data_IF_003888008056
#
_entry.id   IF_003888008056
#
_cell.length_a   1.000
_cell.length_b   1.000
_cell.length_c   1.000
_cell.angle_alpha   90.00
_cell.angle_beta   90.00
_cell.angle_gamma   90.00
#
_symmetry.space_group_name_H-M   'P 1'
#
loop_
_entity.id
_entity.type
_entity.pdbx_description
1 polymer ?
#
# COMPACT_ATOMS: atom_id res chain seq x y z
N UNK A 1 -13.27 2.80 -12.29
CA UNK A 1 -13.13 1.64 -11.97
C UNK A 1 -13.48 1.12 -10.29
N UNK A 2 -12.70 1.89 -9.33
CA UNK A 2 -13.36 1.86 -8.08
C UNK A 2 -14.76 2.02 -7.35
N UNK A 3 -15.83 3.00 -8.30
CA UNK A 3 -17.35 2.81 -8.17
C UNK A 3 -17.75 0.93 -9.06
N UNK A 4 -17.11 0.99 -9.96
CA UNK A 4 -18.05 -0.59 -10.72
C UNK A 4 -17.79 -1.81 -10.10
N UNK A 5 -16.34 -1.65 -9.03
CA UNK A 5 -16.16 -2.72 -8.07
C UNK A 5 -16.98 -2.87 -6.71
N UNK A 6 -17.79 -1.40 -6.38
CA UNK A 6 -18.42 -1.65 -5.14
C UNK A 6 -17.42 -1.46 -4.12
N UNK A 7 -16.03 -0.63 -4.29
CA UNK A 7 -14.84 -0.32 -3.25
C UNK A 7 -14.97 0.15 -2.04
N UNK A 8 -16.27 1.14 -2.48
CA UNK A 8 -16.19 2.23 -1.18
C UNK A 8 -17.00 1.62 -0.01
N UNK A 9 -17.72 0.82 -0.24
CA UNK A 9 -19.43 -0.36 0.60
C UNK A 9 -18.06 -1.82 0.98
N UNK A 10 -17.27 -1.69 0.56
CA UNK A 10 -16.42 -3.07 0.64
C UNK A 10 -15.06 -2.39 1.87
N UNK A 11 -14.95 -1.40 1.42
CA UNK A 11 -14.08 -0.52 2.60
C UNK A 11 -14.65 -0.28 3.92
N UNK A 12 -15.48 0.18 3.93
CA UNK A 12 -16.32 0.65 4.97
C UNK A 12 -16.57 -0.62 5.88
N UNK A 13 -16.91 -2.08 5.37
CA UNK A 13 -17.02 -3.30 6.21
C UNK A 13 -15.88 -3.59 6.77
N UNK A 14 -14.32 -3.54 6.28
CA UNK A 14 -12.86 -3.50 6.65
C UNK A 14 -12.89 -3.25 8.27
N UNK A 15 -11.47 -4.04 8.61
CA UNK A 15 -10.68 -3.76 9.32
C UNK A 15 -10.05 -3.33 9.22
N UNK A 16 -8.81 -3.45 7.98
CA UNK A 16 -7.99 -2.84 7.08
C UNK A 16 -7.94 -2.76 5.74
N UNK A 17 -7.59 -2.06 5.16
CA UNK A 17 -7.06 -1.47 3.42
C UNK A 17 -5.96 -1.90 3.30
N UNK A 18 -5.73 -2.90 2.35
CA UNK A 18 -3.97 -3.21 1.62
C UNK A 18 -4.15 -2.43 0.08
N UNK A 19 -3.00 -1.60 -0.33
CA UNK A 19 -3.13 -1.32 -1.79
C UNK A 19 -1.85 -1.75 -1.95
N UNK A 20 -1.40 -1.07 -2.86
CA UNK A 20 -0.31 -0.85 -3.65
C UNK A 20 0.15 -0.75 -5.16
N UNK A 21 1.31 -0.48 -5.56
CA UNK A 21 1.50 0.14 -7.19
C UNK A 21 3.21 -0.80 -6.92
N UNK A 22 3.84 -0.33 -8.26
CA UNK A 22 5.01 -0.37 -8.65
C UNK A 22 6.05 0.71 -7.79
N UNK A 23 5.98 1.78 -7.94
CA UNK A 23 6.53 2.30 -7.77
C UNK A 23 5.62 3.93 -6.90
N UNK A 24 5.78 3.67 -5.69
CA UNK A 24 5.33 5.04 -4.46
C UNK A 24 6.15 6.39 -4.74
N UNK A 25 5.76 7.76 -5.19
CA UNK A 25 6.51 8.92 -5.44
C UNK A 25 5.72 10.07 -4.98
N UNK A 26 5.93 10.86 -5.13
CA UNK A 26 5.62 12.54 -4.88
C UNK A 26 4.38 12.58 -6.34
N UNK A 27 4.52 11.79 -7.11
CA UNK A 27 2.92 11.87 -8.40
C UNK A 27 1.88 11.22 -7.57
N UNK A 28 2.11 9.95 -6.65
CA UNK A 28 1.02 9.08 -6.22
C UNK A 28 -0.05 10.10 -5.90
N UNK A 29 0.05 11.00 -5.15
CA UNK A 29 -0.84 11.74 -4.62
C UNK A 29 -1.73 12.53 -5.66
N UNK A 30 -1.21 12.78 -7.06
CA UNK A 30 -2.37 13.32 -8.04
C UNK A 30 -3.09 12.20 -8.74
N UNK A 31 -3.38 11.32 -8.24
CA UNK A 31 -4.49 10.47 -8.48
C UNK A 31 -4.35 8.98 -9.33
N UNK A 32 -3.31 8.64 -8.35
CA UNK A 32 -2.74 6.93 -8.73
C UNK A 32 -3.61 5.74 -7.84
N UNK A 33 -3.50 4.57 -7.78
CA UNK A 33 -4.44 3.65 -7.37
C UNK A 33 -3.90 3.96 -5.65
N UNK A 34 -2.82 3.93 -5.17
CA UNK A 34 -2.65 3.99 -3.78
C UNK A 34 -3.43 5.57 -3.03
N UNK A 35 -3.35 6.47 -3.91
CA UNK A 35 -4.04 7.65 -3.46
C UNK A 35 -5.69 7.11 -3.55
N UNK A 36 -6.17 7.03 -4.25
CA UNK A 36 -7.54 6.74 -4.85
C UNK A 36 -8.13 6.05 -3.44
N UNK A 37 -7.45 4.74 -3.19
CA UNK A 37 -7.90 4.04 -2.09
C UNK A 37 -7.48 4.72 -0.92
N UNK A 38 -6.73 5.37 -0.52
CA UNK A 38 -6.53 5.91 0.96
C UNK A 38 -7.70 6.86 1.20
N UNK A 39 -7.73 7.79 0.04
CA UNK A 39 -9.10 8.42 0.42
C UNK A 39 -10.39 8.23 0.58
N UNK A 40 -10.97 7.41 -0.22
CA UNK A 40 -12.17 6.08 -0.18
C UNK A 40 -11.59 5.45 1.53
N UNK A 41 -10.90 5.48 2.31
CA UNK A 41 -10.22 4.72 3.63
C UNK A 41 -10.42 5.74 4.42
N UNK A 42 -9.73 7.05 4.03
CA UNK A 42 -9.73 8.02 4.92
C UNK A 42 -11.77 8.71 5.26
N UNK A 43 -12.77 8.36 4.01
CA UNK A 43 -13.64 8.53 4.58
C UNK A 43 -14.34 8.04 5.42
N UNK A 44 -14.15 6.52 5.72
CA UNK A 44 -14.55 5.40 6.21
C UNK A 44 -13.78 5.26 7.51
N UNK A 45 -13.15 6.11 7.77
CA UNK A 45 -12.03 5.93 9.28
C UNK A 45 -11.42 4.54 8.75
N UNK A 46 -10.76 3.86 7.70
CA UNK A 46 -10.04 2.71 8.01
C UNK A 46 -8.50 2.86 7.91
N UNK A 47 -7.84 2.09 8.55
CA UNK A 47 -6.44 2.39 8.48
C UNK A 47 -6.00 1.36 6.88
N UNK A 48 -5.29 2.38 6.44
CA UNK A 48 -4.25 1.70 4.93
C UNK A 48 -3.26 1.52 4.87
N UNK A 49 -2.74 0.20 4.80
CA UNK A 49 -1.67 -0.34 4.21
C UNK A 49 -0.86 -0.19 2.90
N UNK A 50 -0.01 0.59 2.30
CA UNK A 50 0.17 0.18 1.04
C UNK A 50 1.93 -0.38 1.09
N UNK A 51 1.52 -1.37 -0.01
CA UNK A 51 2.92 -2.37 -0.59
C UNK A 51 3.49 -1.97 -2.15
N UNK A 52 4.79 -1.82 -1.98
CA UNK A 52 5.33 -0.64 -3.17
C UNK A 52 6.29 -1.77 -3.78
N UNK A 53 6.66 -1.57 -4.72
CA UNK A 53 7.81 -2.15 -5.41
C UNK A 53 8.96 -1.02 -4.81
N UNK A 54 9.04 0.27 -5.34
CA UNK A 54 9.91 1.12 -4.38
C UNK A 54 9.23 2.15 -3.62
N UNK A 55 10.11 2.88 -3.34
CA UNK A 55 9.72 4.48 -2.60
C UNK A 55 10.69 5.40 -3.25
N UNK A 56 10.08 6.78 -3.05
CA UNK A 56 10.98 7.61 -3.53
C UNK A 56 11.00 8.96 -2.60
N UNK A 57 11.90 10.37 -2.93
CA UNK A 57 11.20 11.25 -2.01
C UNK A 57 10.08 11.30 -2.31
N UNK A 58 9.43 12.61 -1.52
CA UNK A 58 8.08 13.06 -1.18
C UNK A 58 7.06 12.28 -1.51
N UNK A 59 7.16 10.83 -0.59
CA UNK A 59 6.06 9.62 -0.46
C UNK A 59 5.25 10.07 0.80
N UNK A 60 6.07 10.44 1.48
CA UNK A 60 5.53 10.99 2.91
C UNK A 60 4.12 12.14 2.78
N UNK A 61 4.11 12.66 1.74
CA UNK A 61 2.81 13.08 1.55
C UNK A 61 1.27 12.17 1.55
N UNK A 62 1.84 10.80 1.31
CA UNK A 62 0.87 10.24 1.44
C UNK A 62 0.05 9.66 2.91
N UNK A 63 0.91 9.96 3.80
CA UNK A 63 0.52 10.17 4.99
C UNK A 63 -0.81 11.06 5.87
N UNK A 64 -0.42 12.14 4.92
CA UNK A 64 -1.69 13.26 5.04
C UNK A 64 -2.81 12.71 4.22
N UNK A 65 -2.88 11.82 3.36
CA UNK A 65 -3.98 11.54 2.66
C UNK A 65 -4.38 10.23 3.02
N UNK A 66 -4.28 9.81 4.11
CA UNK A 66 -5.01 8.74 4.58
C UNK A 66 -4.26 7.22 4.47
N UNK A 67 -2.93 7.27 3.99
CA UNK A 67 -2.19 6.07 4.11
C UNK A 67 -1.55 6.27 5.60
N UNK A 68 -2.08 5.21 6.25
CA UNK A 68 -0.92 4.68 7.37
C UNK A 68 0.22 4.42 7.76
N UNK A 69 0.78 3.52 6.71
CA UNK A 69 1.77 2.60 6.56
C UNK A 69 2.23 2.49 4.64
N UNK A 70 3.79 2.71 4.91
CA UNK A 70 3.81 1.82 3.40
C UNK A 70 4.98 1.12 3.59
N UNK A 71 5.06 -0.21 2.77
CA UNK A 71 5.78 -1.19 3.13
C UNK A 71 6.76 -1.24 1.19
N UNK A 72 8.11 -0.90 1.12
CA UNK A 72 8.53 -1.17 0.20
C UNK A 72 9.05 -2.83 -0.09
N UNK A 73 8.90 -3.72 -1.02
CA UNK A 73 8.95 -5.17 -1.23
C UNK A 73 10.48 -5.49 -1.19
N UNK A 74 11.46 -4.49 -1.62
CA UNK A 74 12.93 -4.74 -1.98
C UNK A 74 13.46 -5.00 -0.62
N UNK A 75 14.28 -6.01 -0.11
CA UNK A 75 14.39 -6.62 0.92
C UNK A 75 16.21 -6.01 0.89
N UNK A 76 16.79 -6.51 -0.36
CA UNK A 76 18.43 -6.01 -0.71
C UNK A 76 18.90 -4.71 -1.94
N UNK A 77 19.86 -4.62 -1.72
CA UNK A 77 20.44 -3.95 -3.06
C UNK A 77 20.20 -5.12 -4.33
N UNK A 78 19.69 -5.32 -5.63
CA UNK A 78 19.43 -5.72 -6.76
C UNK A 78 19.03 -5.38 -8.16
N UNK A 79 18.89 -5.93 -9.26
CA UNK A 79 18.90 -5.40 -10.18
C UNK A 79 17.08 -5.42 -10.76
N UNK A 80 17.11 -4.70 -11.09
CA UNK A 80 14.90 -4.35 -11.96
C UNK A 80 14.83 -5.99 -12.39
N UNK A 81 15.60 -6.34 -13.60
CA UNK A 81 15.48 -7.96 -13.91
C UNK A 81 14.72 -8.77 -12.59
N UNK A 82 15.85 -8.84 -11.28
CA UNK A 82 16.24 -9.58 -10.00
C UNK A 82 14.64 -9.11 -9.43
N UNK A 83 14.27 -8.09 -9.00
CA UNK A 83 13.22 -7.64 -8.77
C UNK A 83 12.14 -7.92 -9.16
N UNK A 84 11.88 -7.90 -10.11
CA UNK A 84 10.66 -8.24 -10.97
C UNK A 84 10.33 -9.82 -11.19
N UNK A 85 11.72 -10.68 -11.69
CA UNK A 85 11.46 -12.01 -11.56
C UNK A 85 11.28 -12.49 -10.13
N UNK A 86 11.72 -11.96 -9.14
CA UNK A 86 10.75 -12.16 -7.50
C UNK A 86 10.13 -11.55 -7.07
N UNK A 87 9.07 -10.43 -7.75
CA UNK A 87 8.47 -9.91 -7.21
C UNK A 87 7.16 -10.46 -6.16
N UNK A 88 6.43 -11.57 -6.50
CA UNK A 88 5.65 -12.33 -6.11
C UNK A 88 6.36 -13.00 -4.57
N UNK A 89 7.26 -13.12 -4.14
CA UNK A 89 7.69 -13.89 -3.34
C UNK A 89 8.40 -12.91 -2.26
N UNK A 90 8.63 -11.64 -2.84
CA UNK A 90 8.48 -10.42 -1.92
C UNK A 90 7.33 -9.77 -1.33
N UNK A 91 6.69 -9.94 -2.33
CA UNK A 91 4.91 -9.16 -1.90
C UNK A 91 4.72 -10.53 -0.89
N UNK A 92 4.56 -11.30 -1.03
CA UNK A 92 4.35 -12.98 0.11
C UNK A 92 4.95 -12.59 1.44
N UNK A 93 6.27 -12.60 1.12
CA UNK A 93 7.20 -12.22 2.66
C UNK A 93 6.54 -10.91 3.49
N UNK A 94 6.43 -10.08 2.63
CA UNK A 94 5.79 -8.23 3.29
C UNK A 94 4.82 -8.47 3.72
N UNK A 95 3.55 -9.12 3.24
CA UNK A 95 2.27 -9.43 3.58
C UNK A 95 2.44 -10.38 5.30
N UNK A 96 3.42 -11.29 4.91
CA UNK A 96 3.97 -11.90 6.09
C UNK A 96 4.37 -10.89 7.54
N UNK A 97 6.04 -10.42 6.90
CA UNK A 97 5.80 -9.25 7.99
C UNK A 97 4.80 -8.55 8.78
N UNK A 98 3.74 -7.89 7.67
CA UNK A 98 2.74 -7.30 8.04
C UNK A 98 1.79 -8.51 9.04
N UNK A 99 1.40 -8.75 8.55
CA UNK A 99 0.59 -10.07 9.26
C UNK A 99 1.10 -9.92 10.88
N UNK A 100 2.30 -10.26 10.78
CA UNK A 100 3.33 -10.33 12.40
C UNK A 100 3.28 -9.17 13.17
N UNK A 101 3.63 -8.29 12.32
CA UNK A 101 3.14 -6.76 13.06
C UNK A 101 2.14 -6.50 13.76
N UNK A 102 1.19 -6.41 13.23
CA UNK A 102 -0.05 -6.89 13.42
C UNK A 102 -0.93 -7.75 14.90
N UNK A 103 -0.06 -8.63 15.00
CA UNK A 103 -0.45 -9.67 15.75
C UNK A 103 0.51 -9.81 17.17
N UNK A 104 1.02 -8.28 17.41
CA UNK A 104 1.62 -7.65 18.20
C UNK A 104 0.82 -7.58 19.49
N UNK A 105 0.77 -7.83 20.38
CA UNK A 105 -0.56 -7.75 21.57
C UNK A 105 0.23 -6.78 22.36
N UNK A 106 -0.12 -5.11 22.39
CA UNK A 106 0.36 -4.22 23.48
C UNK A 106 -0.57 -4.07 24.34
#
# INVERSE_FOLDING_TARGET
VAGMVGLEEKIRRADLVITGEGKIDGQTRFGKVPFGVARLAAGAHKPVIAVTGSMESGSEGLYTEGITAVFPVIERPMTLEQALRHARGMVERTGERIARTLSIRC
#
